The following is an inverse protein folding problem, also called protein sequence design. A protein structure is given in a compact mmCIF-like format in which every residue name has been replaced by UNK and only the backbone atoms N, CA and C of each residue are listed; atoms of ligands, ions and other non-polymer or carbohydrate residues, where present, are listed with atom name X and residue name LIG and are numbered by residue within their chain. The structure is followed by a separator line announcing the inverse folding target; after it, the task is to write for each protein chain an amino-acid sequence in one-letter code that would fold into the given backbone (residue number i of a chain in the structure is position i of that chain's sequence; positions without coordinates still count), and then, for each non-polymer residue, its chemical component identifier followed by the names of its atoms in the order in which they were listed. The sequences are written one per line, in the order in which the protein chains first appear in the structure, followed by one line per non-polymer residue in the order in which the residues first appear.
data_IF_406307487442
#
_entry.id   IF_406307487442
#
_cell.length_a   1.000
_cell.length_b   1.000
_cell.length_c   1.000
_cell.angle_alpha   90.00
_cell.angle_beta   90.00
_cell.angle_gamma   90.00
#
_symmetry.space_group_name_H-M   'P 1'
#
loop_
_entity.id
_entity.type
_entity.pdbx_description
1 polymer ?
#
# COMPACT_ATOMS: atom_id res chain seq x y z
N UNK A 1 2.29 -13.93 9.19
CA UNK A 1 2.63 -12.50 9.03
C UNK A 1 3.62 -12.66 10.55
N UNK A 2 4.46 -11.94 10.48
CA UNK A 2 5.30 -11.84 11.73
C UNK A 2 4.41 -11.09 13.14
N UNK A 3 4.02 -11.30 13.94
CA UNK A 3 3.45 -10.81 15.19
C UNK A 3 4.08 -9.06 15.60
N UNK A 4 3.29 -8.26 14.68
CA UNK A 4 3.44 -6.83 15.35
C UNK A 4 3.09 -6.85 16.62
N UNK A 5 4.34 -6.66 18.04
CA UNK A 5 4.24 -6.03 18.89
C UNK A 5 3.76 -4.59 19.26
N UNK A 6 2.07 -4.91 19.82
CA UNK A 6 1.76 -3.47 19.75
C UNK A 6 2.20 -2.37 21.02
N UNK A 7 3.00 -3.05 21.61
CA UNK A 7 3.61 -2.23 22.78
C UNK A 7 4.69 -1.55 22.32
N UNK A 8 5.68 -2.38 21.56
CA UNK A 8 7.02 -1.83 21.00
C UNK A 8 7.00 -0.93 19.86
N UNK A 9 5.63 -0.37 19.39
CA UNK A 9 5.79 0.50 17.89
C UNK A 9 6.39 1.42 18.23
N UNK A 10 6.98 2.65 18.27
CA UNK A 10 7.96 3.69 17.96
C UNK A 10 7.61 4.64 16.61
N UNK A 11 7.82 4.12 15.64
CA UNK A 11 7.84 4.64 14.29
C UNK A 11 7.01 4.31 13.89
N UNK A 12 5.81 4.82 13.19
CA UNK A 12 4.91 4.88 12.24
C UNK A 12 4.80 5.69 11.03
N UNK A 13 4.93 5.16 10.28
CA UNK A 13 5.01 5.63 8.51
C UNK A 13 3.84 5.79 7.97
N UNK A 14 3.08 6.98 7.62
CA UNK A 14 1.60 6.99 6.53
C UNK A 14 1.90 7.53 5.77
N UNK A 15 1.14 6.89 4.41
CA UNK A 15 1.20 7.59 3.16
C UNK A 15 -0.27 8.17 2.81
N UNK A 16 -1.12 9.25 2.13
CA UNK A 16 -2.09 9.49 1.46
C UNK A 16 -1.88 9.43 0.54
N UNK A 17 -2.40 8.58 -0.32
CA UNK A 17 -2.19 8.45 -1.97
C UNK A 17 -3.78 9.79 -2.42
N UNK A 18 -3.28 10.88 -2.62
CA UNK A 18 -4.52 11.61 -3.19
C UNK A 18 -4.34 11.41 -4.75
N UNK A 19 -5.67 12.49 -5.67
CA UNK A 19 -5.62 12.74 -6.76
C UNK A 19 -4.32 13.38 -7.70
N UNK A 20 -3.89 14.50 -6.87
CA UNK A 20 -2.81 15.39 -7.23
C UNK A 20 -1.55 15.57 -6.23
N UNK A 21 -1.84 15.18 -5.07
CA UNK A 21 -0.82 14.95 -4.41
C UNK A 21 -0.47 14.00 -3.18
N UNK A 22 0.65 13.48 -3.36
CA UNK A 22 0.55 11.86 -2.39
C UNK A 22 1.38 12.84 -1.77
N UNK A 23 0.46 12.31 -0.02
CA UNK A 23 1.19 12.75 1.31
C UNK A 23 1.74 11.62 2.03
N UNK A 24 3.28 12.14 3.26
CA UNK A 24 3.84 10.86 3.47
C UNK A 24 4.25 11.94 5.37
N UNK A 25 3.23 11.60 6.10
CA UNK A 25 3.58 12.00 7.90
C UNK A 25 4.19 10.56 8.33
N UNK A 26 5.46 11.05 9.14
CA UNK A 26 6.16 10.41 10.48
C UNK A 26 5.52 10.88 11.44
N UNK A 27 5.14 9.62 12.07
CA UNK A 27 4.73 9.88 13.58
C UNK A 27 5.51 8.68 14.64
N UNK A 28 5.86 9.62 15.29
CA UNK A 28 6.90 8.79 16.58
C UNK A 28 6.53 8.73 17.86
N UNK A 29 6.70 7.64 18.44
CA UNK A 29 6.57 7.64 20.26
C UNK A 29 7.61 8.88 20.98
N UNK A 30 7.64 9.82 21.35
CA UNK A 30 7.79 10.67 22.15
C UNK A 30 7.32 11.27 23.50
N UNK A 31 8.65 10.77 24.15
CA UNK A 31 7.94 10.44 26.22
C UNK A 31 6.39 10.18 26.14
N UNK A 32 6.18 8.71 25.55
CA UNK A 32 4.91 8.03 25.65
C UNK A 32 4.05 8.82 25.06
N UNK A 33 4.22 9.82 23.92
CA UNK A 33 2.92 10.44 23.61
C UNK A 33 2.95 10.10 21.92
N UNK A 34 2.76 9.51 21.33
CA UNK A 34 2.77 9.82 19.67
C UNK A 34 1.85 11.44 19.08
N UNK A 35 3.19 11.85 18.47
CA UNK A 35 3.08 12.83 17.34
C UNK A 35 3.61 12.90 15.95
N UNK A 36 3.04 13.67 15.61
CA UNK A 36 3.62 13.40 14.01
C UNK A 36 4.80 14.88 13.73
N UNK A 37 6.16 14.27 13.69
CA UNK A 37 7.23 15.12 13.92
C UNK A 37 7.27 15.15 12.17
N UNK A 38 7.50 14.86 11.01
CA UNK A 38 7.66 15.26 9.69
C UNK A 38 6.84 15.08 8.82
N UNK A 39 6.32 15.61 7.76
CA UNK A 39 5.55 15.46 6.77
C UNK A 39 6.49 15.96 5.73
N UNK A 40 5.93 14.89 4.52
CA UNK A 40 6.26 15.21 3.48
C UNK A 40 5.68 14.99 2.18
N UNK A 41 5.66 16.05 0.70
CA UNK A 41 4.23 15.43 -0.42
C UNK A 41 5.13 15.42 -1.48
N UNK A 42 4.45 15.02 -2.53
CA UNK A 42 4.89 14.64 -3.87
C UNK A 42 3.82 14.47 -4.71
N UNK A 43 4.16 15.36 -6.15
CA UNK A 43 3.18 15.03 -7.03
C UNK A 43 2.53 13.70 -7.13
N UNK A 44 1.02 13.40 -7.25
CA UNK A 44 0.73 11.54 -7.53
C UNK A 44 1.34 11.61 -8.57
N UNK A 45 1.49 10.26 -8.52
CA UNK A 45 1.71 9.56 -9.89
C UNK A 45 0.92 8.50 -10.50
N UNK A 46 -0.72 8.66 -10.21
CA UNK A 46 -1.72 7.17 -10.52
C UNK A 46 -1.83 7.65 -11.72
N UNK A 47 -2.11 8.77 -13.13
CA UNK A 47 -1.95 8.85 -14.23
C UNK A 47 -0.74 9.22 -14.81
N UNK A 48 -1.29 8.85 -16.09
CA UNK A 48 -0.33 9.15 -17.56
C UNK A 48 0.82 10.54 -17.35
N UNK A 49 1.77 10.28 -17.79
CA UNK A 49 2.72 9.49 -17.81
C UNK A 49 3.25 8.19 -16.94
N UNK A 50 3.13 8.59 -15.94
CA UNK A 50 3.82 8.04 -15.12
C UNK A 50 2.82 6.46 -15.01
N UNK A 51 1.53 6.53 -14.72
CA UNK A 51 1.05 5.47 -14.30
C UNK A 51 1.17 4.23 -13.19
N UNK A 52 2.00 4.86 -12.11
CA UNK A 52 2.23 3.99 -11.00
C UNK A 52 2.73 5.09 -9.97
N UNK A 53 1.24 4.55 -8.91
CA UNK A 53 1.30 5.14 -7.62
C UNK A 53 2.19 4.71 -6.63
N UNK A 54 3.26 3.93 -6.79
CA UNK A 54 4.65 3.37 -5.87
C UNK A 54 5.64 5.00 -6.42
N UNK A 55 5.71 5.37 -7.07
CA UNK A 55 6.98 6.72 -7.67
C UNK A 55 6.40 7.57 -6.58
N UNK A 56 5.34 8.31 -6.18
CA UNK A 56 4.46 9.48 -5.43
C UNK A 56 4.61 9.26 -4.09
N UNK A 57 4.42 7.62 -3.60
CA UNK A 57 4.41 7.17 -2.23
C UNK A 57 6.10 7.39 -1.76
N UNK A 58 7.29 6.62 -2.97
CA UNK A 58 8.54 6.27 -2.99
C UNK A 58 8.87 8.24 -2.66
N UNK A 59 8.61 9.07 -3.57
CA UNK A 59 9.04 10.40 -3.67
C UNK A 59 8.72 11.00 -1.89
N UNK A 60 7.09 11.35 -1.90
CA UNK A 60 6.88 11.66 -0.38
C UNK A 60 7.95 11.42 0.41
N UNK A 61 7.84 10.20 0.70
CA UNK A 61 8.86 9.31 1.95
C UNK A 61 9.95 9.93 1.89
N UNK A 62 10.64 10.04 0.56
CA UNK A 62 12.17 10.21 0.67
C UNK A 62 12.42 11.90 1.17
N UNK A 63 11.37 12.85 1.22
CA UNK A 63 11.08 13.89 1.77
C UNK A 63 11.00 13.76 3.44
N UNK A 64 10.03 13.01 3.27
CA UNK A 64 9.94 12.54 4.76
C UNK A 64 11.45 12.36 5.65
N UNK A 65 12.23 11.15 5.07
CA UNK A 65 13.45 10.83 5.34
C UNK A 65 14.53 11.78 5.17
N UNK A 66 14.55 12.74 4.26
CA UNK A 66 15.37 13.84 4.60
C UNK A 66 15.28 14.93 5.33
N UNK A 67 14.24 15.46 6.10
CA UNK A 67 13.57 16.03 6.95
C UNK A 67 14.10 15.59 8.00
N UNK A 68 13.99 14.11 8.37
CA UNK A 68 13.80 13.83 9.58
C UNK A 68 15.38 12.85 9.93
N UNK A 69 16.04 12.85 8.61
CA UNK A 69 17.21 12.15 9.05
C UNK A 69 16.85 10.85 8.90
N UNK A 70 15.98 10.35 8.85
CA UNK A 70 15.80 8.46 9.16
C UNK A 70 15.71 8.27 7.83
N UNK A 71 16.58 6.83 7.72
CA UNK A 71 16.36 6.37 6.52
C UNK A 71 15.47 5.35 6.32
N UNK A 72 13.91 5.41 5.25
CA UNK A 72 12.85 4.73 4.97
C UNK A 72 12.79 4.16 3.95
N UNK A 73 13.79 4.82 3.35
CA UNK A 73 13.58 3.73 2.01
C UNK A 73 14.72 3.28 1.60
N UNK A 74 14.54 1.61 1.12
CA UNK A 74 15.83 0.95 0.62
C UNK A 74 16.20 1.61 -0.76
N UNK A 75 17.34 0.89 -1.30
CA UNK A 75 18.33 1.19 -2.35
C UNK A 75 17.09 0.57 -3.66
N UNK A 76 16.36 -0.40 -3.46
CA UNK A 76 15.80 -0.93 -3.98
C UNK A 76 14.06 -0.69 -4.15
N UNK A 77 13.94 1.25 -3.61
CA UNK A 77 13.11 1.96 -3.44
C UNK A 77 11.54 1.12 -2.91
N UNK A 78 11.81 0.29 -1.51
CA UNK A 78 10.82 -0.40 -0.76
C UNK A 78 10.92 0.11 0.08
N UNK A 79 9.82 0.47 1.32
CA UNK A 79 9.89 0.80 2.23
C UNK A 79 10.55 0.31 3.34
N UNK A 80 11.71 0.46 4.30
CA UNK A 80 12.23 -0.45 5.04
C UNK A 80 10.76 -0.86 6.42
N UNK A 81 11.55 -1.76 6.70
CA UNK A 81 10.42 -2.34 7.91
C UNK A 81 11.40 -3.68 8.67
N UNK A 82 11.11 -4.29 9.66
CA UNK A 82 10.79 -3.06 11.24
C UNK A 82 11.50 -1.77 10.92
N UNK A 83 11.66 -1.21 12.41
CA UNK A 83 13.00 -0.10 12.15
C UNK A 83 13.85 -0.91 13.00
N UNK A 84 15.12 -0.23 12.77
CA UNK A 84 16.38 -0.47 13.86
C UNK A 84 16.94 0.77 13.71
N UNK A 85 17.54 1.31 14.75
CA UNK A 85 18.13 2.87 14.58
C UNK A 85 17.12 3.70 14.04
N UNK A 86 17.93 4.54 13.65
CA UNK A 86 17.45 5.23 12.55
C UNK A 86 17.22 5.03 10.70
N UNK A 87 17.04 3.64 10.73
CA UNK A 87 16.77 3.00 9.66
C UNK A 87 14.88 2.95 9.62
N UNK A 88 14.08 2.92 8.92
CA UNK A 88 12.81 1.92 8.45
C UNK A 88 11.56 2.61 9.73
N UNK A 89 10.55 2.01 9.58
CA UNK A 89 9.66 2.33 10.57
C UNK A 89 9.06 1.03 10.86
N UNK A 90 8.32 0.68 12.29
CA UNK A 90 7.62 -0.06 13.04
C UNK A 90 6.74 -0.47 12.18
N UNK A 91 5.29 0.21 12.02
CA UNK A 91 4.49 0.10 11.04
C UNK A 91 4.44 1.18 9.71
N UNK A 92 3.98 0.68 8.35
CA UNK A 92 3.70 1.45 6.95
C UNK A 92 2.05 1.17 7.22
N UNK A 93 1.83 2.27 6.85
CA UNK A 93 0.35 1.83 6.32
C UNK A 93 0.38 3.07 5.41
N UNK A 94 -0.61 2.96 4.62
CA UNK A 94 -1.32 3.75 3.34
C UNK A 94 -3.04 4.01 2.92
N UNK A 95 -3.21 5.31 3.07
CA UNK A 95 -4.44 5.40 2.27
C UNK A 95 -4.69 5.94 0.98
N UNK A 96 -5.28 5.85 0.54
CA UNK A 96 -5.79 6.01 -0.92
C UNK A 96 -7.07 6.95 -1.09
N UNK A 97 -7.28 8.34 -1.55
CA UNK A 97 -8.35 9.09 -1.60
C UNK A 97 -8.81 9.74 -3.34
N UNK A 98 -7.97 9.32 -3.99
CA UNK A 98 -7.65 9.49 -5.65
C UNK A 98 -9.43 8.80 -6.17
N UNK A 99 -9.83 9.40 -6.36
CA UNK A 99 -11.43 9.89 -6.45
C UNK A 99 -11.81 8.58 -7.39
N UNK A 100 -11.93 7.33 -7.32
CA UNK A 100 -11.54 6.18 -8.61
C UNK A 100 -10.62 5.65 -8.56
N UNK A 101 -9.50 6.51 -8.88
CA UNK A 101 -8.39 6.15 -9.68
C UNK A 101 -7.62 5.21 -8.89
N UNK A 102 -7.41 4.09 -8.01
CA UNK A 102 -6.28 3.44 -7.40
C UNK A 102 -6.69 1.72 -8.43
N UNK A 103 -6.38 1.54 -9.30
CA UNK A 103 -6.63 -0.02 -9.81
C UNK A 103 -6.24 -1.04 -8.98
N UNK A 104 -7.81 -1.92 -9.15
CA UNK A 104 -7.17 -2.85 -8.32
C UNK A 104 -7.25 -3.77 -8.77
N UNK A 105 -6.71 -4.95 -8.40
CA UNK A 105 -7.53 -6.61 -8.87
C UNK A 105 -7.28 -7.31 -7.40
N UNK A 106 -8.29 -8.37 -6.99
CA UNK A 106 -9.11 -8.81 -6.03
C UNK A 106 -8.84 -9.94 -6.67
N UNK A 107 -7.81 -11.00 -5.21
CA UNK A 107 -7.72 -12.54 -5.58
C UNK A 107 -8.46 -13.16 -4.25
N UNK A 108 -8.79 -14.15 -4.68
CA UNK A 108 -9.56 -14.99 -3.32
C UNK A 108 -9.80 -16.28 -3.49
N UNK A 109 -10.17 -17.24 -2.58
CA UNK A 109 -9.79 -18.71 -2.14
C UNK A 109 -11.44 -19.20 -3.17
N UNK A 110 -12.38 -18.56 -2.99
CA UNK A 110 -13.38 -19.20 -3.64
C UNK A 110 -14.10 -17.79 -5.07
N UNK A 111 -14.49 -17.13 -5.59
CA UNK A 111 -15.00 -16.22 -6.53
C UNK A 111 -16.56 -16.30 -6.06
N UNK A 112 -17.04 -17.21 -5.91
CA UNK A 112 -18.71 -16.70 -5.45
C UNK A 112 -18.77 -15.87 -4.12
N UNK A 113 -17.34 -16.32 -3.00
CA UNK A 113 -17.56 -16.05 -1.65
C UNK A 113 -16.61 -14.84 -1.21
N UNK A 114 -15.25 -15.20 -1.54
CA UNK A 114 -14.20 -14.56 -0.58
C UNK A 114 -14.02 -13.48 -1.46
N UNK A 115 -13.71 -13.75 -2.88
CA UNK A 115 -13.44 -12.89 -3.53
C UNK A 115 -14.41 -11.77 -3.94
N UNK A 116 -15.79 -12.06 -4.21
CA UNK A 116 -16.89 -11.49 -4.02
C UNK A 116 -17.10 -10.67 -2.96
N UNK A 117 -16.75 -11.22 -1.72
CA UNK A 117 -17.03 -10.04 -0.81
C UNK A 117 -15.81 -9.16 -0.64
N UNK A 118 -14.59 -9.22 -1.04
CA UNK A 118 -13.66 -8.39 -1.31
C UNK A 118 -13.53 -7.60 -2.45
N UNK A 119 -14.21 -7.90 -3.20
CA UNK A 119 -14.51 -7.12 -4.49
C UNK A 119 -15.85 -6.31 -3.89
N UNK A 120 -16.65 -6.31 -2.86
CA UNK A 120 -17.92 -5.23 -3.33
C UNK A 120 -16.80 -4.58 -1.49
N UNK A 121 -15.94 -4.85 -0.79
CA UNK A 121 -15.20 -4.13 0.03
C UNK A 121 -14.49 -2.95 -1.24
N UNK A 122 -13.70 -3.82 -1.92
CA UNK A 122 -12.76 -2.69 -2.20
C UNK A 122 -13.51 -1.68 -3.52
N UNK A 123 -14.54 -1.95 -3.73
CA UNK A 123 -15.98 -0.92 -5.03
C UNK A 123 -16.51 -0.13 -3.51
N UNK A 124 -16.69 -0.62 -2.53
CA UNK A 124 -17.15 0.18 -1.41
C UNK A 124 -16.05 1.24 -0.59
N UNK A 125 -14.78 1.03 -0.56
CA UNK A 125 -13.84 1.93 -0.43
C UNK A 125 -13.66 2.72 -1.45
N UNK A 126 -14.02 2.82 -2.86
CA UNK A 126 -14.09 3.72 -3.98
C UNK A 126 -12.46 3.05 -4.96
N UNK A 127 -12.34 1.67 -4.70
CA UNK A 127 -11.44 1.01 -5.83
C UNK A 127 -11.83 0.98 -6.94
N UNK A 128 -10.85 1.13 -8.34
CA UNK A 128 -11.33 0.36 -9.71
C UNK A 128 -11.24 -0.99 -9.66
N UNK A 129 -12.04 -1.96 -9.14
CA UNK A 129 -11.79 -3.11 -9.40
C UNK A 129 -11.72 -3.47 -11.06
N UNK A 130 -10.30 -3.59 -11.47
CA UNK A 130 -10.26 -4.31 -12.65
C UNK A 130 -10.71 -5.41 -13.13
N UNK A 131 -10.09 -6.61 -12.25
CA UNK A 131 -10.25 -7.88 -12.21
C UNK A 131 -10.55 -8.63 -10.85
N UNK A 132 -11.01 -9.76 -11.21
CA UNK A 132 -11.44 -10.90 -10.00
C UNK A 132 -10.77 -12.11 -10.03
N UNK A 133 -9.73 -12.81 -9.51
CA UNK A 133 -9.04 -13.96 -9.63
C UNK A 133 -9.12 -14.62 -8.27
N UNK A 134 -9.79 -16.15 -8.93
CA UNK A 134 -9.83 -16.87 -7.67
C UNK A 134 -8.82 -18.46 -7.75
N UNK A 135 -8.79 -19.31 -6.60
CA UNK A 135 -8.32 -20.73 -7.05
C UNK A 135 -9.44 -21.59 -7.76
N UNK A 136 -10.89 -21.32 -7.51
CA UNK A 136 -11.58 -22.14 -8.48
C UNK A 136 -11.84 -21.19 -9.79
N UNK A 137 -11.39 -20.18 -10.21
CA UNK A 137 -10.79 -19.80 -11.32
C UNK A 137 -10.93 -20.49 -12.94
N UNK A 138 -12.05 -20.45 -13.95
CA UNK A 138 -11.95 -21.42 -14.53
C UNK A 138 -10.44 -21.24 -15.68
N UNK A 139 -9.91 -19.72 -15.90
CA UNK A 139 -8.75 -19.78 -16.71
C UNK A 139 -7.20 -20.55 -15.97
N UNK A 140 -6.69 -20.85 -17.24
CA UNK A 140 -5.25 -21.67 -16.68
C UNK A 140 -4.32 -20.66 -16.38
N UNK A 141 -3.67 -21.38 -15.45
CA UNK A 141 -2.94 -20.23 -14.84
C UNK A 141 -2.08 -18.99 -15.29
N UNK A 142 -1.58 -19.42 -16.66
CA UNK A 142 -1.09 -18.71 -17.59
C UNK A 142 -1.66 -17.74 -17.84
N UNK A 143 -2.87 -17.54 -18.45
CA UNK A 143 -3.97 -17.16 -18.65
C UNK A 143 -4.31 -15.75 -17.30
N UNK A 144 -4.23 -16.38 -16.26
CA UNK A 144 -4.26 -15.31 -15.58
C UNK A 144 -2.91 -14.67 -15.30
N UNK A 145 -1.28 -14.99 -14.97
CA UNK A 145 -0.90 -14.52 -15.35
C UNK A 145 -0.57 -13.34 -16.40
N UNK A 146 -0.70 -14.06 -17.05
CA UNK A 146 -0.83 -12.85 -18.76
C UNK A 146 -1.89 -11.72 -18.24
N UNK A 147 -3.12 -11.93 -17.66
CA UNK A 147 -4.08 -10.81 -16.86
C UNK A 147 -3.66 -9.98 -16.31
N UNK A 148 -2.46 -10.34 -15.51
CA UNK A 148 -2.03 -9.49 -14.14
C UNK A 148 -1.00 -8.40 -14.81
N UNK A 149 -0.21 -9.05 -16.04
CA UNK A 149 0.55 -8.33 -16.83
C UNK A 149 0.23 -7.36 -17.71
N UNK A 150 -0.90 -7.75 -18.20
CA UNK A 150 -1.60 -6.56 -19.02
C UNK A 150 -2.69 -5.51 -18.50
N UNK A 151 -3.44 -5.85 -17.43
CA UNK A 151 -4.31 -5.09 -16.25
C UNK A 151 -3.23 -3.99 -15.69
N UNK A 152 -2.23 -4.33 -15.57
CA UNK A 152 -0.99 -3.78 -14.32
C UNK A 152 -1.56 -3.36 -13.40
N UNK A 153 -2.37 -3.95 -12.79
CA UNK A 153 -2.92 -3.05 -11.14
C UNK A 153 -2.21 -2.07 -10.42
N UNK A 154 -2.65 -1.37 -10.01
CA UNK A 154 -1.63 -0.66 -8.73
C UNK A 154 -1.63 -1.02 -7.18
N UNK A 155 -2.59 -2.14 -7.16
CA UNK A 155 -2.83 -2.75 -5.64
C UNK A 155 -3.22 -4.37 -6.18
N UNK A 156 -3.37 -5.10 -5.39
CA UNK A 156 -3.59 -6.38 -5.29
C UNK A 156 -4.36 -6.68 -3.96
N UNK A 157 -5.89 -6.83 -3.88
CA UNK A 157 -6.40 -7.30 -2.53
C UNK A 157 -6.28 -8.75 -2.35
N UNK A 158 -6.06 -9.51 -1.76
CA UNK A 158 -6.10 -10.79 -1.46
C UNK A 158 -6.75 -11.37 -0.60
N UNK A 159 -7.75 -12.01 -0.12
CA UNK A 159 -9.03 -12.50 0.62
C UNK A 159 -9.46 -14.12 0.45
N UNK A 160 -9.05 -14.12 1.52
CA UNK A 160 -9.37 -15.79 2.43
C UNK A 160 -8.48 -16.22 2.92
N UNK A 161 -8.30 -17.48 3.34
CA UNK A 161 -7.41 -18.01 4.50
C UNK A 161 -7.92 -17.86 5.71
N UNK A 162 -8.28 -19.12 6.48
CA UNK A 162 -8.03 -18.65 8.31
C UNK A 162 -7.03 -19.89 8.55
N UNK A 163 -6.83 -20.87 7.98
CA UNK A 163 -5.61 -21.59 7.93
C UNK A 163 -4.66 -21.88 7.37
N UNK A 164 -3.35 -21.92 7.02
CA UNK A 164 -2.25 -21.93 5.99
C UNK A 164 -1.18 -21.83 6.42
#
# INVERSE_FOLDING_TARGET
MSNINLENINVILATDCGSTTTKAILIQNINGQYRQTHRGEAPSTVEEPFADVTVGVINSVTEVAELSGRRLVSDDRKIITPANGRDGCDIYISTSSAGGGLQMMVAGVIREMTAASAKRAALGAGAIVMDVIASNDKRQPHEQIQRIRELRPDMILLSGGTDG
#
